data_IF_028547782456
#
_entry.id   IF_028547782456
#
_cell.length_a   1.000
_cell.length_b   1.000
_cell.length_c   1.000
_cell.angle_alpha   90.00
_cell.angle_beta   90.00
_cell.angle_gamma   90.00
#
_symmetry.space_group_name_H-M   'P 1'
#
loop_
_entity.id
_entity.type
_entity.pdbx_description
1 polymer ?
#
# COMPACT_ATOMS: atom_id res chain seq x y z
N UNK A 1 -14.78 -7.80 11.77
CA UNK A 1 -14.72 -6.81 10.72
C UNK A 1 -15.31 -5.84 10.79
N UNK A 2 -15.21 -4.50 10.59
CA UNK A 2 -15.57 -2.80 10.69
C UNK A 2 -15.43 -2.64 8.93
N UNK A 3 -15.88 -1.50 8.67
CA UNK A 3 -15.97 -1.49 6.74
C UNK A 3 -16.22 -0.01 7.25
N UNK A 4 -15.18 1.09 6.80
CA UNK A 4 -15.00 2.70 6.87
C UNK A 4 -15.05 3.13 5.42
N UNK A 5 -15.98 4.41 5.10
CA UNK A 5 -15.52 4.60 3.50
C UNK A 5 -15.09 6.04 3.39
N UNK A 6 -14.19 6.21 3.14
CA UNK A 6 -13.60 7.71 2.43
C UNK A 6 -14.80 7.85 0.73
N UNK A 7 -14.89 9.29 0.70
CA UNK A 7 -15.28 9.66 -0.52
C UNK A 7 -14.15 10.85 -0.79
N UNK A 8 -14.07 10.85 -2.11
CA UNK A 8 -13.36 11.74 -2.49
C UNK A 8 -14.35 12.84 -3.58
N UNK A 9 -13.96 13.98 -3.84
CA UNK A 9 -14.81 15.01 -4.50
C UNK A 9 -14.87 14.62 -6.16
N UNK A 10 -14.01 13.87 -6.57
CA UNK A 10 -14.05 13.40 -7.77
C UNK A 10 -14.40 12.61 -8.06
N UNK A 11 -15.68 11.39 -7.37
CA UNK A 11 -16.29 10.40 -7.56
C UNK A 11 -15.73 9.31 -7.05
N UNK A 12 -14.53 9.12 -6.69
CA UNK A 12 -13.63 7.88 -6.42
C UNK A 12 -14.47 7.69 -4.71
N UNK A 13 -14.88 6.11 -4.08
CA UNK A 13 -14.89 6.12 -2.91
C UNK A 13 -13.79 4.43 -2.67
N UNK A 14 -13.68 4.86 -1.57
CA UNK A 14 -13.04 4.00 -1.01
C UNK A 14 -13.25 2.88 0.66
N UNK A 15 -13.61 1.81 0.14
CA UNK A 15 -13.78 0.93 1.58
C UNK A 15 -12.67 0.79 2.13
N UNK A 16 -12.14 1.12 3.84
CA UNK A 16 -11.21 0.24 4.66
C UNK A 16 -11.89 -0.02 5.58
N UNK A 17 -11.39 -1.95 5.24
CA UNK A 17 -11.42 -3.04 6.30
C UNK A 17 -10.56 -3.00 7.23
N UNK A 18 -10.91 -3.07 8.84
CA UNK A 18 -10.76 -3.18 10.05
C UNK A 18 -10.81 -4.58 10.36
N UNK A 19 -10.29 -5.57 11.70
CA UNK A 19 -10.59 -6.38 12.27
C UNK A 19 -9.97 -5.97 13.45
N UNK A 20 -10.91 -5.33 14.50
CA UNK A 20 -10.45 -5.02 15.62
C UNK A 20 -9.40 -3.82 15.26
N UNK A 21 -8.18 -3.75 15.87
CA UNK A 21 -7.06 -3.08 15.53
C UNK A 21 -6.87 -3.05 14.49
N UNK A 22 -6.57 -4.19 13.90
CA UNK A 22 -5.77 -4.83 12.71
C UNK A 22 -6.68 -3.98 11.29
N UNK A 23 -5.82 -3.71 10.54
CA UNK A 23 -5.84 -2.90 8.91
C UNK A 23 -5.78 -3.93 8.13
N UNK A 24 -6.70 -4.49 7.71
CA UNK A 24 -6.80 -5.58 6.52
C UNK A 24 -6.61 -4.90 5.27
N UNK A 25 -6.74 -3.74 5.00
CA UNK A 25 -6.63 -2.81 3.67
C UNK A 25 -7.59 -2.43 2.78
N UNK A 26 -7.64 -1.80 1.53
CA UNK A 26 -8.14 -1.47 1.23
C UNK A 26 -9.72 -2.00 0.32
N UNK A 27 -10.98 -2.35 1.21
CA UNK A 27 -11.75 -3.66 -0.10
C UNK A 27 -12.47 -3.28 -1.75
N UNK A 28 -13.22 -2.16 -1.24
CA UNK A 28 -13.93 -1.53 -2.71
C UNK A 28 -13.03 -0.55 -2.86
N UNK A 29 -13.11 -0.39 -4.55
CA UNK A 29 -12.74 1.14 -5.02
C UNK A 29 -13.87 1.22 -5.82
N UNK A 30 -15.17 2.67 -5.84
CA UNK A 30 -15.72 3.02 -6.39
C UNK A 30 -15.59 4.22 -7.27
N UNK A 31 -16.41 4.10 -8.42
CA UNK A 31 -16.09 5.57 -9.29
C UNK A 31 -17.57 5.64 -9.51
N UNK A 32 -18.40 6.20 -9.27
CA UNK A 32 -19.29 7.04 -9.72
C UNK A 32 -20.70 5.99 -9.40
N UNK A 33 -20.36 5.05 -8.88
CA UNK A 33 -21.17 3.81 -8.21
C UNK A 33 -20.86 2.77 -9.03
N UNK A 34 -19.83 2.77 -9.93
CA UNK A 34 -19.22 1.73 -10.55
C UNK A 34 -17.95 0.92 -9.66
N UNK A 35 -18.40 -0.10 -9.06
CA UNK A 35 -17.51 -0.86 -8.77
C UNK A 35 -15.80 -1.16 -9.63
N UNK A 36 -14.81 -0.58 -9.48
CA UNK A 36 -13.75 -0.57 -10.51
C UNK A 36 -12.45 -2.37 -9.81
N UNK A 37 -12.55 -2.59 -8.41
CA UNK A 37 -11.91 -3.30 -8.28
C UNK A 37 -13.11 -4.62 -7.79
N UNK A 38 -12.60 -5.82 -7.49
CA UNK A 38 -13.00 -7.08 -6.71
C UNK A 38 -12.55 -6.74 -5.03
N UNK A 39 -13.79 -6.87 -4.25
CA UNK A 39 -13.35 -6.59 -2.52
C UNK A 39 -13.07 -7.89 -2.11
N UNK A 40 -13.00 -9.21 -2.82
CA UNK A 40 -12.79 -10.25 -2.13
C UNK A 40 -11.22 -9.99 -1.41
N UNK A 41 -10.36 -9.81 -1.99
CA UNK A 41 -8.57 -9.66 -1.68
C UNK A 41 -8.60 -8.13 -1.08
N UNK A 42 -8.44 -7.35 -0.09
CA UNK A 42 -7.96 -6.18 0.31
C UNK A 42 -6.96 -5.70 0.01
N UNK A 43 -6.95 -4.65 -0.56
CA UNK A 43 -5.31 -4.28 -1.34
C UNK A 43 -4.67 -3.54 0.09
N UNK A 44 -3.29 -3.94 0.00
CA UNK A 44 -2.57 -4.22 1.32
C UNK A 44 -1.12 -3.44 0.54
N UNK A 45 -0.64 -3.56 0.89
CA UNK A 45 1.10 -3.33 1.19
C UNK A 45 2.24 -4.30 1.51
N UNK A 46 2.91 -4.87 0.97
CA UNK A 46 3.80 -5.83 2.04
C UNK A 46 5.42 -5.11 1.23
N UNK A 47 6.21 -4.66 2.52
CA UNK A 47 7.54 -4.14 2.34
C UNK A 47 8.46 -5.27 3.65
N UNK A 48 9.75 -4.99 2.83
CA UNK A 48 10.85 -6.07 3.25
C UNK A 48 11.84 -4.59 3.75
N UNK A 49 12.46 -4.80 5.41
CA UNK A 49 13.48 -4.46 4.99
C UNK A 49 15.22 -5.47 4.71
N UNK A 50 16.28 -4.93 4.24
CA UNK A 50 17.39 -5.26 4.14
C UNK A 50 17.91 -6.36 5.11
N UNK A 51 17.83 -6.06 6.52
CA UNK A 51 17.99 -6.60 7.83
C UNK A 51 17.22 -7.66 8.34
N UNK A 52 15.83 -8.31 7.66
CA UNK A 52 15.66 -9.59 7.08
C UNK A 52 14.21 -9.04 8.29
N UNK A 53 13.62 -8.16 7.98
CA UNK A 53 11.94 -8.16 8.14
C UNK A 53 11.25 -8.13 7.59
N UNK A 54 9.65 -8.80 7.26
CA UNK A 54 8.76 -8.13 6.53
C UNK A 54 7.83 -7.44 7.57
N UNK A 55 7.13 -6.40 6.60
CA UNK A 55 6.22 -5.99 6.94
C UNK A 55 4.79 -6.05 6.16
N UNK A 56 3.87 -7.20 7.12
CA UNK A 56 2.75 -7.56 6.61
C UNK A 56 1.57 -7.34 7.59
N UNK A 57 2.02 -7.19 8.73
CA UNK A 57 0.92 -7.00 9.30
C UNK A 57 0.69 -5.62 10.06
N UNK A 58 -0.74 -4.93 10.01
CA UNK A 58 -0.52 -3.75 10.11
C UNK A 58 -1.85 -3.37 11.60
N UNK A 59 -1.60 -2.12 11.73
CA UNK A 59 -3.12 -1.51 13.09
C UNK A 59 -2.99 -0.26 13.27
N UNK A 60 -3.87 -0.04 14.32
CA UNK A 60 -4.02 0.98 14.45
C UNK A 60 -4.42 2.09 13.09
N UNK A 61 -5.25 1.72 12.23
CA UNK A 61 -5.56 2.49 11.21
C UNK A 61 -6.04 4.42 11.79
N UNK A 62 -5.93 5.38 11.24
CA UNK A 62 -6.32 6.59 11.23
C UNK A 62 -6.00 7.06 9.72
N UNK A 63 -7.28 7.95 9.42
CA UNK A 63 -7.69 8.66 8.30
C UNK A 63 -7.81 9.84 8.59
N UNK A 64 -6.97 10.59 8.07
CA UNK A 64 -6.73 12.07 8.69
C UNK A 64 -6.59 12.76 7.06
N UNK A 65 -6.51 14.40 7.29
CA UNK A 65 -5.97 15.11 6.01
C UNK A 65 -4.97 16.24 6.40
N UNK A 66 -4.21 16.08 5.47
CA UNK A 66 -2.87 16.60 4.88
C UNK A 66 -3.27 17.84 3.48
N UNK A 67 -3.60 19.09 3.89
CA UNK A 67 -4.43 19.42 2.39
C UNK A 67 -5.30 18.86 1.67
N UNK A 68 -4.80 18.45 0.44
CA UNK A 68 -5.58 17.98 -0.70
C UNK A 68 -5.77 16.32 -0.56
N UNK A 69 -4.49 16.04 0.44
CA UNK A 69 -4.50 14.58 0.53
C UNK A 69 -5.28 13.97 1.62
N UNK A 70 -5.81 12.68 1.54
CA UNK A 70 -6.28 12.01 2.37
C UNK A 70 -5.17 10.70 2.74
N UNK A 71 -4.79 10.57 4.09
CA UNK A 71 -3.76 10.05 4.80
C UNK A 71 -4.25 9.35 5.60
N UNK A 72 -4.10 7.91 5.05
CA UNK A 72 -4.24 6.81 5.70
C UNK A 72 -2.97 6.26 7.05
N UNK A 73 -3.09 6.57 8.13
CA UNK A 73 -1.50 6.33 8.49
C UNK A 73 -2.15 4.87 9.43
N UNK A 74 -0.88 4.10 9.51
CA UNK A 74 -0.95 2.57 10.44
C UNK A 74 0.22 2.54 11.16
N UNK A 75 0.31 1.60 11.35
CA UNK A 75 1.56 0.78 12.18
C UNK A 75 1.90 -0.10 11.39
N UNK A 76 3.14 -0.82 11.15
CA UNK A 76 3.41 -2.09 11.08
C UNK A 76 4.40 -2.82 11.55
N UNK A 77 3.60 -3.96 12.17
CA UNK A 77 4.72 -5.01 12.94
C UNK A 77 5.75 -5.95 11.48
N UNK A 78 6.86 -5.00 11.65
CA UNK A 78 8.29 -6.52 11.01
C UNK A 78 8.49 -7.91 11.44
N UNK A 79 7.79 -9.19 10.91
CA UNK A 79 8.08 -10.36 11.33
C UNK A 79 9.20 -10.62 11.03
N UNK A 80 10.59 -11.55 11.76
CA UNK A 80 11.89 -11.73 11.19
C UNK A 80 11.62 -12.61 9.77
N UNK A 81 12.23 -12.62 9.24
CA UNK A 81 12.78 -13.41 7.60
C UNK A 81 14.35 -14.08 7.99
N UNK A 82 15.03 -15.35 7.58
CA UNK A 82 16.10 -15.62 7.83
C UNK A 82 16.59 -15.12 6.82
N UNK A 83 16.31 -14.54 5.59
CA UNK A 83 17.11 -13.96 3.99
C UNK A 83 17.13 -12.75 4.85
N UNK A 84 18.31 -12.55 4.48
CA UNK A 84 19.03 -11.11 4.80
C UNK A 84 19.94 -10.33 3.38
N UNK A 85 19.36 -9.52 2.59
CA UNK A 85 20.23 -8.86 1.56
C UNK A 85 21.47 -8.20 1.67
N UNK A 86 21.97 -8.08 3.13
CA UNK A 86 23.47 -7.61 3.67
C UNK A 86 24.08 -8.29 2.52
N UNK A 87 24.85 -7.62 1.80
CA UNK A 87 25.87 -8.78 1.09
C UNK A 87 27.22 -8.73 1.96
N UNK A 88 28.12 -10.20 1.67
CA UNK A 88 29.07 -9.86 2.27
C UNK A 88 30.22 -9.82 0.92
N UNK A 89 31.63 -9.58 0.80
CA UNK A 89 32.42 -8.99 -0.11
C UNK A 89 32.02 -10.03 -0.94
N UNK A 90 31.41 -10.81 -1.17
CA UNK A 90 31.49 -11.51 -2.13
C UNK A 90 29.54 -11.76 -3.21
N UNK A 91 28.63 -10.34 -2.63
CA UNK A 91 27.38 -10.21 -3.30
C UNK A 91 26.88 -11.71 -2.94
N UNK A 92 26.84 -12.23 -2.13
CA UNK A 92 25.90 -13.35 -2.18
C UNK A 92 24.93 -13.36 -1.02
N UNK A 93 23.88 -13.36 -1.06
CA UNK A 93 22.73 -13.10 0.44
C UNK A 93 23.13 -13.82 1.38
N UNK A 94 22.90 -13.18 2.49
CA UNK A 94 23.41 -14.17 3.88
C UNK A 94 22.29 -14.37 4.72
N UNK A 95 22.20 -15.71 4.97
CA UNK A 95 21.13 -16.19 5.91
C UNK A 95 21.37 -16.04 7.18
N UNK A 96 20.45 -15.15 8.09
CA UNK A 96 20.50 -14.96 9.73
C UNK A 96 19.71 -15.99 9.99
N UNK A 97 20.48 -16.79 10.74
CA UNK A 97 19.82 -17.92 11.37
C UNK A 97 19.52 -17.56 12.60
N UNK A 98 19.69 -16.60 13.61
CA UNK A 98 19.44 -15.71 15.13
C UNK A 98 17.69 -14.94 14.78
N UNK A 99 16.74 -15.34 14.97
CA UNK A 99 15.41 -14.41 15.28
C UNK A 99 16.24 -13.04 15.97
N UNK A 100 15.85 -12.10 14.77
CA UNK A 100 15.80 -10.97 15.05
C UNK A 100 14.29 -10.85 16.40
N UNK A 101 14.74 -9.37 17.26
CA UNK A 101 13.64 -9.05 17.71
C UNK A 101 11.98 -8.41 16.32
N UNK A 102 11.31 -8.06 16.74
CA UNK A 102 10.73 -7.30 15.58
C UNK A 102 10.56 -5.81 15.51
N UNK A 103 10.95 -5.59 14.52
CA UNK A 103 10.95 -4.50 14.48
C UNK A 103 9.66 -3.22 14.01
N UNK A 104 9.14 -2.00 14.96
CA UNK A 104 8.07 -1.45 14.18
C UNK A 104 8.59 -0.19 13.39
N UNK A 105 7.46 -0.29 12.54
CA UNK A 105 7.33 1.17 11.21
C UNK A 105 6.07 1.62 11.42
N UNK A 106 6.17 2.89 10.82
CA UNK A 106 4.67 3.92 10.71
C UNK A 106 4.62 3.88 9.25
N UNK A 107 4.09 3.85 8.32
CA UNK A 107 3.61 3.60 7.51
C UNK A 107 2.16 4.83 6.77
N UNK A 108 2.42 5.67 6.13
CA UNK A 108 1.60 6.80 5.88
C UNK A 108 1.45 6.71 4.29
N UNK A 109 0.16 6.14 3.74
CA UNK A 109 -0.49 6.42 2.67
C UNK A 109 -1.00 7.13 2.23
N UNK A 110 -0.71 8.44 1.57
CA UNK A 110 -1.55 9.38 0.84
C UNK A 110 -2.10 9.39 -0.52
N UNK A 111 -3.46 9.63 -0.46
CA UNK A 111 -4.40 9.63 -1.75
C UNK A 111 -4.97 11.13 -1.61
N UNK A 112 -4.46 11.16 -3.21
CA UNK A 112 -5.23 12.77 -3.91
C UNK A 112 -6.34 12.36 -4.93
N UNK A 113 -7.08 13.37 -4.78
CA UNK A 113 -8.01 13.00 -6.03
C UNK A 113 -7.16 14.30 -6.97
N UNK A 114 -6.99 13.51 -8.92
CA UNK A 114 -6.78 13.92 -9.73
C UNK A 114 -7.52 13.83 -10.71
N UNK A 115 -7.67 14.70 -11.95
CA UNK A 115 -8.44 14.85 -12.80
C UNK A 115 -6.99 15.29 -13.97
N UNK A 116 -6.69 14.44 -14.90
CA UNK A 116 -5.89 15.05 -15.84
C UNK A 116 -6.10 14.91 -17.01
N UNK A 117 -5.71 15.55 -18.30
CA UNK A 117 -6.18 15.07 -19.40
C UNK A 117 -5.06 15.11 -20.04
N UNK A 118 -5.26 13.75 -21.34
CA UNK A 118 -4.18 12.96 -21.56
C UNK A 118 -5.13 12.33 -22.95
N UNK A 119 -4.29 13.40 -24.12
CA UNK A 119 -4.93 13.16 -25.44
C UNK A 119 -5.82 13.86 -25.29
N UNK A 120 -6.68 13.88 -26.27
CA UNK A 120 -8.26 14.06 -26.48
C UNK A 120 -9.59 13.57 -25.15
N UNK A 121 -8.48 13.01 -23.82
CA UNK A 121 -9.69 12.43 -23.18
C UNK A 121 -9.57 12.97 -21.70
N UNK A 122 -10.46 13.56 -20.61
CA UNK A 122 -10.04 13.36 -19.69
C UNK A 122 -9.92 12.53 -18.84
N UNK A 123 -9.16 12.09 -17.86
CA UNK A 123 -8.96 10.89 -16.74
C UNK A 123 -8.88 11.09 -15.20
N UNK A 124 -9.91 10.73 -14.45
CA UNK A 124 -9.93 10.67 -13.31
C UNK A 124 -9.21 9.49 -12.40
N UNK A 125 -9.22 9.88 -11.70
CA UNK A 125 -7.72 8.95 -10.69
C UNK A 125 -7.41 9.58 -9.29
N UNK A 126 -6.33 8.74 -8.79
CA UNK A 126 -5.82 8.88 -7.10
C UNK A 126 -4.34 8.81 -7.58
N UNK A 127 -4.11 10.15 -7.25
CA UNK A 127 -2.43 10.20 -6.92
C UNK A 127 -2.09 9.65 -5.69
N UNK A 128 -1.24 8.87 -5.90
CA UNK A 128 -0.62 8.38 -4.83
C UNK A 128 0.64 8.19 -4.19
N UNK A 129 1.21 8.60 -2.97
CA UNK A 129 2.01 8.44 -2.36
C UNK A 129 2.26 7.84 -0.83
N UNK A 130 3.39 6.62 -1.09
CA UNK A 130 3.45 5.86 -0.03
C UNK A 130 5.07 6.01 0.75
N UNK A 131 4.92 6.36 2.08
CA UNK A 131 6.36 6.58 3.15
C UNK A 131 6.25 5.87 4.21
N UNK A 132 7.43 5.08 4.77
CA UNK A 132 7.48 3.86 5.76
C UNK A 132 8.56 4.55 6.28
N UNK A 133 8.25 4.79 7.51
CA UNK A 133 9.23 5.51 8.85
C UNK A 133 9.76 4.16 9.35
N UNK A 134 10.99 3.56 9.25
CA UNK A 134 11.41 2.04 9.81
C UNK A 134 12.74 2.55 10.57
N UNK A 135 12.95 3.37 11.59
CA UNK A 135 14.10 3.59 12.05
C UNK A 135 15.03 2.82 12.64
N UNK A 136 16.57 2.08 11.85
CA UNK A 136 17.36 1.34 11.75
C UNK A 136 16.98 0.00 10.78
N UNK A 137 16.13 -0.35 10.38
CA UNK A 137 15.93 -0.96 9.53
C UNK A 137 15.32 -0.98 7.72
N UNK A 138 16.49 -0.20 7.11
CA UNK A 138 15.64 0.62 5.44
C UNK A 138 15.00 -0.63 5.10
N UNK A 139 14.38 0.04 3.95
CA UNK A 139 12.91 -0.63 3.03
C UNK A 139 13.76 -0.69 1.74
N UNK A 140 14.20 -2.56 1.64
CA UNK A 140 14.53 -2.54 -0.22
C UNK A 140 13.77 -3.01 -0.83
N UNK A 141 12.40 -3.33 -0.10
CA UNK A 141 11.76 -3.81 -1.49
C UNK A 141 10.31 -3.44 -1.28
N UNK A 142 9.36 -3.31 -2.09
CA UNK A 142 7.46 -3.04 -1.24
C UNK A 142 6.94 -3.22 -2.98
N UNK A 143 6.29 -4.21 -2.45
CA UNK A 143 4.78 -4.75 -3.28
C UNK A 143 3.62 -4.06 -2.87
N UNK A 144 2.90 -3.62 -3.75
CA UNK A 144 1.69 -3.38 -3.91
C UNK A 144 0.61 -4.89 -4.57
N UNK A 145 0.18 -5.32 -3.78
CA UNK A 145 -0.42 -6.76 -4.20
C UNK A 145 -1.28 -6.98 -5.42
N UNK A 146 -2.09 -5.90 -5.14
CA UNK A 146 -3.43 -6.02 -6.29
C UNK A 146 -3.00 -4.52 -7.02
N UNK A 147 -4.12 -4.36 -7.94
CA UNK A 147 -4.16 -3.06 -9.15
C UNK A 147 -5.67 -3.26 -8.85
N UNK A 148 -6.30 -1.31 -9.15
CA UNK A 148 -7.38 -1.15 -9.51
C UNK A 148 -7.91 -1.32 -10.24
N UNK A 149 -7.56 -1.95 -11.21
CA UNK A 149 -8.33 -2.29 -12.61
C UNK A 149 -9.91 -3.18 -12.61
N UNK A 150 -10.76 -2.71 -13.46
CA UNK A 150 -12.04 -3.23 -13.84
C UNK A 150 -11.86 -4.94 -13.60
N UNK A 151 -12.41 -5.34 -12.19
CA UNK A 151 -12.59 -6.55 -12.09
C UNK A 151 -11.15 -7.19 -11.55
N UNK A 152 -10.27 -6.75 -11.20
CA UNK A 152 -8.66 -6.89 -10.50
C UNK A 152 -7.62 -7.71 -11.15
N UNK A 153 -8.05 -7.63 -12.83
CA UNK A 153 -7.62 -7.76 -14.14
C UNK A 153 -6.82 -6.85 -14.63
N UNK A 154 -5.37 -7.19 -14.73
CA UNK A 154 -4.72 -5.90 -15.57
C UNK A 154 -5.07 -6.08 -17.13
N UNK A 155 -5.25 -7.54 -17.52
CA UNK A 155 -5.96 -8.34 -19.31
C UNK A 155 -6.49 -6.82 -19.39
N UNK A 156 -6.09 -5.95 -20.83
CA UNK A 156 -7.52 -4.55 -21.20
C UNK A 156 -7.16 -3.12 -20.35
N UNK A 157 -6.33 -3.50 -19.48
CA UNK A 157 -5.96 -1.65 -19.39
C UNK A 157 -5.14 -1.40 -19.77
N UNK A 158 -5.37 -0.31 -19.80
CA UNK A 158 -4.24 0.74 -21.06
C UNK A 158 -3.33 1.05 -19.74
N UNK A 159 -2.06 0.74 -19.66
CA UNK A 159 -0.59 1.42 -18.70
C UNK A 159 -0.33 2.61 -19.71
N UNK A 160 -0.69 3.97 -19.23
CA UNK A 160 -0.83 4.80 -19.72
C UNK A 160 0.14 5.61 -19.82
N UNK A 161 1.32 5.54 -18.29
CA UNK A 161 2.32 6.25 -18.47
C UNK A 161 2.97 5.34 -16.76
N UNK A 162 4.71 5.13 -17.41
CA UNK A 162 5.31 4.94 -16.34
C UNK A 162 6.72 5.71 -16.01
N UNK A 163 6.95 6.56 -15.21
CA UNK A 163 7.67 6.99 -15.17
C UNK A 163 8.69 6.34 -13.79
N UNK A 164 10.27 6.43 -14.38
CA UNK A 164 11.01 5.45 -13.92
C UNK A 164 12.27 6.23 -13.43
#
# INVERSE_FOLDING_TARGET
>A
MSTDTIKFDNGFELSLATDGSRFLGITDVVFDGSALRNPTLPWILYAQSDTGHSFDNFSDLQVNKDGDWTVLEFNATGSWMPMVEETDMMTDPMIRTRRLKSADAKVRWKLRPITEQIEENEWCGLAMQLEIDCPGHPIHWLLEDTTWEIGGAAEGAVLVQQDM
#
